data_IF_910535716998
#
_entry.id   IF_910535716998
#
_cell.length_a   1.000
_cell.length_b   1.000
_cell.length_c   1.000
_cell.angle_alpha   90.00
_cell.angle_beta   90.00
_cell.angle_gamma   90.00
#
_symmetry.space_group_name_H-M   'P 1'
#
loop_
_entity.id
_entity.type
_entity.pdbx_description
1 polymer ?
#
# COMPACT_ATOMS: atom_id res chain seq x y z
N UNK A 1 -14.77 -14.31 -3.27
CA UNK A 1 -13.53 -13.58 -2.41
C UNK A 1 -13.62 -12.50 -1.49
N UNK A 2 -13.31 -12.26 -0.83
CA UNK A 2 -12.99 -10.94 0.10
C UNK A 2 -12.41 -10.11 -0.63
N UNK A 3 -12.35 -8.75 -0.76
CA UNK A 3 -11.84 -7.70 -1.45
C UNK A 3 -11.25 -6.74 -0.44
N UNK A 4 -10.07 -6.12 -1.00
CA UNK A 4 -9.52 -4.79 -0.93
C UNK A 4 -10.40 -3.59 -0.88
N UNK A 5 -10.57 -2.79 0.11
CA UNK A 5 -11.75 -1.98 -0.13
C UNK A 5 -11.28 -0.85 0.91
N UNK A 6 -10.80 0.01 -0.16
CA UNK A 6 -10.49 1.31 0.15
C UNK A 6 -11.25 2.29 0.75
N UNK A 7 -10.95 3.09 1.86
CA UNK A 7 -11.70 4.09 2.27
C UNK A 7 -11.66 5.16 2.36
N UNK A 8 -11.47 6.46 2.18
CA UNK A 8 -10.79 7.50 1.78
C UNK A 8 -12.14 8.73 1.96
N UNK A 9 -11.77 10.05 2.10
CA UNK A 9 -12.88 10.99 1.91
C UNK A 9 -12.55 11.76 0.90
N UNK A 10 -11.47 11.27 0.44
CA UNK A 10 -11.41 12.15 -0.94
C UNK A 10 -10.97 11.51 -2.48
N UNK A 11 -10.71 11.67 -3.61
CA UNK A 11 -10.60 10.93 -4.40
C UNK A 11 -9.85 11.26 -5.48
N UNK A 12 -8.74 10.16 -6.22
CA UNK A 12 -7.87 10.63 -6.72
C UNK A 12 -8.05 12.37 -7.56
N UNK A 13 -6.48 13.08 -7.56
CA UNK A 13 -6.60 14.30 -8.45
C UNK A 13 -5.86 14.25 -9.11
N UNK A 14 -5.15 15.55 -10.14
CA UNK A 14 -4.12 15.78 -10.58
C UNK A 14 -3.65 14.73 -11.50
N UNK A 15 -2.81 14.26 -11.71
CA UNK A 15 -1.96 13.19 -12.31
C UNK A 15 -2.57 11.81 -11.74
N UNK A 16 -2.83 11.42 -10.93
CA UNK A 16 -3.28 10.33 -9.99
C UNK A 16 -4.22 9.30 -10.48
N UNK A 17 -5.39 9.44 -10.98
CA UNK A 17 -5.88 9.02 -11.63
C UNK A 17 -5.31 8.14 -12.91
N UNK A 18 -4.03 9.35 -13.62
CA UNK A 18 -3.76 7.99 -14.25
C UNK A 18 -2.40 7.75 -13.88
N UNK A 19 -1.65 7.76 -13.15
CA UNK A 19 -0.59 7.14 -12.46
C UNK A 19 -1.40 5.82 -12.49
N UNK A 20 -2.37 6.01 -11.26
CA UNK A 20 -2.93 4.61 -10.64
C UNK A 20 -3.66 3.93 -11.90
N UNK A 21 -4.07 4.22 -12.79
CA UNK A 21 -4.64 3.42 -14.46
C UNK A 21 -2.72 2.65 -14.44
N UNK A 22 -2.03 3.46 -14.88
CA UNK A 22 -0.93 2.60 -15.46
C UNK A 22 -0.10 1.55 -14.73
N UNK A 23 -0.09 2.42 -13.26
CA UNK A 23 0.60 1.19 -12.50
C UNK A 23 -0.69 0.09 -12.27
N UNK A 24 -1.67 -0.12 -11.89
CA UNK A 24 -2.46 -0.98 -12.39
C UNK A 24 -2.32 -1.70 -13.36
N UNK A 25 -2.47 -1.23 -14.35
CA UNK A 25 -2.31 -2.11 -15.97
C UNK A 25 -1.23 -2.96 -15.83
N UNK A 26 0.46 -1.81 -15.44
CA UNK A 26 1.41 -2.80 -15.91
C UNK A 26 1.26 -4.05 -14.61
N UNK A 27 0.76 -4.41 -13.53
CA UNK A 27 0.93 -5.13 -12.76
C UNK A 27 -0.05 -6.08 -13.12
N UNK A 28 -1.12 -6.09 -13.44
CA UNK A 28 -1.90 -6.82 -14.33
C UNK A 28 -1.35 -7.60 -15.64
N UNK A 29 -0.79 -6.77 -16.56
CA UNK A 29 0.17 -7.48 -17.54
C UNK A 29 1.15 -8.02 -17.10
N UNK A 30 1.67 -8.24 -16.09
CA UNK A 30 2.92 -9.08 -15.86
C UNK A 30 3.85 -8.28 -15.73
N UNK A 31 4.10 -7.13 -15.78
CA UNK A 31 5.43 -6.41 -15.95
C UNK A 31 5.98 -6.30 -14.26
N UNK A 32 6.94 -6.77 -14.20
CA UNK A 32 8.22 -7.29 -13.14
C UNK A 32 8.41 -5.68 -12.24
N UNK A 33 8.35 -4.73 -12.42
CA UNK A 33 9.04 -3.35 -11.64
C UNK A 33 8.05 -2.30 -12.15
N UNK A 34 7.79 -1.36 -11.89
CA UNK A 34 7.39 0.20 -12.04
C UNK A 34 7.96 1.04 -10.93
N UNK A 35 8.63 2.24 -11.33
CA UNK A 35 8.72 3.10 -10.80
C UNK A 35 7.46 4.73 -10.42
N UNK A 36 7.05 4.94 -9.52
CA UNK A 36 6.06 5.81 -9.58
C UNK A 36 6.73 7.06 -8.58
N UNK A 37 7.02 8.24 -9.27
CA UNK A 37 7.90 9.27 -8.98
C UNK A 37 6.82 10.31 -8.92
N UNK A 38 6.98 11.51 -8.09
CA UNK A 38 6.54 12.71 -7.19
C UNK A 38 6.92 12.98 -6.35
N UNK A 39 6.37 14.46 -5.74
CA UNK A 39 6.45 14.59 -4.82
C UNK A 39 6.36 14.26 -3.12
N UNK A 40 6.79 14.32 -2.44
CA UNK A 40 6.79 13.74 -1.44
C UNK A 40 5.11 14.20 -0.26
N UNK A 41 4.60 13.62 0.30
CA UNK A 41 3.31 13.49 0.97
C UNK A 41 2.14 12.66 0.81
N UNK A 42 1.59 12.58 1.03
CA UNK A 42 0.49 11.34 0.93
C UNK A 42 -0.53 10.77 -0.47
N UNK A 43 0.28 11.82 -1.14
CA UNK A 43 -0.90 11.88 -2.74
C UNK A 43 0.00 10.31 -3.21
N UNK A 44 1.24 9.78 -2.76
CA UNK A 44 1.99 8.81 -3.44
C UNK A 44 1.16 7.33 -2.36
N UNK A 45 0.93 7.68 -1.56
CA UNK A 45 0.95 6.32 -0.62
C UNK A 45 -0.71 6.49 -0.91
N UNK A 46 -1.67 7.60 -1.36
CA UNK A 46 -2.89 6.92 -1.77
C UNK A 46 -3.35 6.56 -3.42
N UNK A 47 -2.03 6.71 -3.97
CA UNK A 47 -1.90 6.21 -5.34
C UNK A 47 -1.81 4.41 -5.27
N UNK A 48 -0.89 4.61 -4.39
CA UNK A 48 -0.16 3.28 -4.48
C UNK A 48 -1.23 2.46 -3.60
N UNK A 49 -1.94 3.04 -2.65
CA UNK A 49 -3.66 1.98 -2.26
C UNK A 49 -4.74 1.80 -3.51
N UNK A 50 -4.93 2.99 -3.97
CA UNK A 50 -5.77 2.87 -5.34
C UNK A 50 -5.12 1.77 -6.07
N UNK A 51 -4.06 1.44 -6.50
CA UNK A 51 -3.29 0.56 -7.20
C UNK A 51 -3.63 -1.26 -6.35
N UNK A 52 -3.01 -1.12 -5.16
CA UNK A 52 -4.06 -2.09 -4.36
C UNK A 52 -5.11 -2.73 -4.76
N UNK A 53 -5.93 -1.44 -4.39
CA UNK A 53 -7.71 -1.91 -4.36
C UNK A 53 -7.69 -2.58 -5.59
N UNK A 54 -7.30 -1.98 -7.10
CA UNK A 54 -7.26 -2.53 -8.21
C UNK A 54 -7.30 -4.17 -8.49
N UNK A 55 -5.87 -4.07 -8.08
CA UNK A 55 -5.18 -5.58 -8.32
C UNK A 55 -5.29 -6.61 -7.53
N UNK A 56 -6.04 -6.57 -6.25
CA UNK A 56 -6.93 -7.46 -5.41
C UNK A 56 -6.13 -8.10 -4.56
N UNK A 57 -4.65 -8.08 -4.51
CA UNK A 57 -3.74 -8.89 -4.22
C UNK A 57 -2.48 -8.98 -2.96
N UNK A 58 -2.42 -9.65 -2.05
CA UNK A 58 -1.63 -9.17 -1.09
C UNK A 58 -0.70 -8.92 -1.49
N UNK A 59 0.28 -7.80 -0.13
CA UNK A 59 0.83 -6.68 -0.59
C UNK A 59 2.31 -6.58 0.21
N UNK A 60 3.41 -6.44 -0.01
CA UNK A 60 4.25 -6.52 0.72
C UNK A 60 4.51 -4.97 1.10
N UNK A 61 4.92 -4.00 1.72
CA UNK A 61 5.75 -3.08 1.64
C UNK A 61 7.10 -3.26 2.36
N UNK A 62 8.02 -2.88 1.41
CA UNK A 62 9.70 -2.29 2.69
C UNK A 62 9.54 -1.18 2.58
N UNK A 63 10.43 -0.93 4.02
CA UNK A 63 10.95 0.71 4.29
C UNK A 63 11.85 0.51 5.21
N UNK A 64 12.55 1.64 4.72
CA UNK A 64 14.09 1.64 5.27
C UNK A 64 14.69 2.12 6.41
N UNK A 65 13.49 2.17 6.83
CA UNK A 65 13.66 2.98 8.77
C UNK A 65 12.01 2.69 9.30
N UNK A 66 12.52 2.58 10.28
CA UNK A 66 10.90 2.17 11.63
C UNK A 66 9.78 3.77 11.68
N UNK A 67 10.75 4.33 11.40
CA UNK A 67 9.91 6.29 11.27
C UNK A 67 8.89 6.19 10.39
N UNK A 68 9.31 6.01 9.43
CA UNK A 68 8.66 5.69 7.57
C UNK A 68 7.96 4.26 8.01
N UNK A 69 8.02 3.85 8.31
CA UNK A 69 7.21 2.28 8.04
C UNK A 69 5.74 2.28 9.46
N UNK A 70 6.36 2.98 10.23
CA UNK A 70 5.00 3.48 11.55
C UNK A 70 4.07 4.29 10.86
N UNK A 71 4.71 5.29 10.26
CA UNK A 71 3.54 6.29 8.98
C UNK A 71 3.18 6.27 8.25
N UNK A 72 3.73 4.40 7.14
CA UNK A 72 2.96 4.18 6.12
C UNK A 72 2.07 2.60 6.40
N UNK A 73 2.26 2.12 7.74
CA UNK A 73 1.39 1.58 8.62
C UNK A 73 -0.41 2.10 8.64
N UNK A 74 0.06 3.48 9.38
CA UNK A 74 -1.00 4.38 10.04
C UNK A 74 -1.82 4.53 8.80
N UNK A 75 -1.27 4.83 7.94
CA UNK A 75 -1.86 5.31 6.52
C UNK A 75 -2.79 3.93 5.90
N UNK A 76 -1.59 2.99 5.78
CA UNK A 76 -2.93 1.76 4.77
C UNK A 76 -3.54 1.29 5.88
N UNK A 77 -3.75 1.06 6.92
CA UNK A 77 -4.35 1.02 8.04
C UNK A 77 -5.79 1.65 8.18
N UNK A 78 -5.52 2.81 7.91
CA UNK A 78 -6.82 4.32 7.53
C UNK A 78 -7.49 3.62 6.41
N UNK A 79 -6.81 3.73 5.08
CA UNK A 79 -7.15 3.06 3.93
C UNK A 79 -7.88 1.82 3.72
N UNK A 80 -7.47 0.94 4.49
CA UNK A 80 -7.79 -0.58 4.56
C UNK A 80 -8.66 -0.94 5.80
N UNK A 81 -9.23 -0.51 6.34
CA UNK A 81 -9.67 -0.67 7.80
C UNK A 81 -10.34 -1.96 7.79
N UNK A 82 -11.11 -2.13 7.15
CA UNK A 82 -12.02 -3.93 6.87
C UNK A 82 -10.59 -4.99 6.42
N UNK A 83 -9.27 -4.83 6.11
CA UNK A 83 -8.46 -5.63 6.11
C UNK A 83 -7.29 -6.03 6.55
N UNK A 84 -6.86 -7.10 6.85
CA UNK A 84 -5.84 -7.08 7.54
C UNK A 84 -4.79 -6.35 7.15
N UNK A 85 -4.12 -5.63 7.88
CA UNK A 85 -3.04 -4.45 7.90
C UNK A 85 -2.00 -4.88 9.16
N UNK A 86 -0.38 -5.47 8.68
CA UNK A 86 0.01 -5.91 9.73
C UNK A 86 2.18 -4.97 9.66
N UNK A 87 2.38 -5.09 10.73
CA UNK A 87 3.51 -4.18 10.60
C UNK A 87 4.57 -5.04 11.16
N UNK A 88 5.85 -5.32 10.67
CA UNK A 88 6.87 -5.84 10.89
C UNK A 88 7.96 -5.23 10.79
N UNK A 89 8.63 -5.34 12.13
CA UNK A 89 9.88 -4.21 12.26
C UNK A 89 10.99 -5.51 13.01
N UNK A 90 12.17 -5.24 12.07
CA UNK A 90 13.26 -6.10 12.90
C UNK A 90 13.86 -5.40 14.19
N UNK A 91 14.35 -6.00 15.29
CA UNK A 91 15.20 -5.64 16.41
C UNK A 91 16.57 -5.06 16.49
N UNK A 92 16.96 -4.61 14.89
CA UNK A 92 18.13 -4.53 14.67
C UNK A 92 17.83 -2.85 13.52
N UNK A 93 18.36 -1.65 14.23
CA UNK A 93 17.98 -0.91 13.50
C UNK A 93 18.26 -0.48 11.91
N UNK A 94 18.80 -0.66 11.21
CA UNK A 94 19.46 -0.85 10.40
C UNK A 94 18.73 -2.07 9.25
N UNK A 95 17.91 -2.71 9.97
CA UNK A 95 16.82 -3.49 8.70
C UNK A 95 15.71 -2.71 8.58
N UNK A 96 15.73 -3.69 7.35
CA UNK A 96 14.03 -3.00 6.75
C UNK A 96 12.90 -3.42 7.70
N UNK A 97 12.29 -2.45 7.35
CA UNK A 97 10.55 -3.00 8.29
C UNK A 97 9.55 -3.28 7.10
N UNK A 98 8.78 -3.54 7.46
CA UNK A 98 7.81 -4.06 6.60
C UNK A 98 6.55 -4.45 7.14
N UNK A 99 5.14 -3.77 6.09
CA UNK A 99 4.24 -3.96 5.83
C UNK A 99 3.11 -5.17 5.35
N UNK A 100 2.68 -5.74 5.90
CA UNK A 100 1.91 -6.62 4.79
C UNK A 100 0.30 -6.04 4.99
N UNK A 101 -0.05 -5.80 3.90
CA UNK A 101 -1.76 -6.46 3.38
C UNK A 101 -2.44 -7.02 2.83
N UNK A 102 -3.38 -7.76 3.52
CA UNK A 102 -3.63 -9.34 2.97
C UNK A 102 -5.56 -9.06 2.80
N UNK A 103 -6.04 -9.56 3.01
CA UNK A 103 -7.64 -10.21 3.05
C UNK A 103 -7.98 -10.11 4.61
N UNK A 104 -9.25 -10.25 5.21
CA UNK A 104 -9.03 -10.25 6.69
C UNK A 104 -8.94 -11.56 7.00
N UNK A 105 -8.23 -11.88 7.90
CA UNK A 105 -8.08 -13.21 8.34
C UNK A 105 -8.96 -12.60 9.71
N UNK A 106 -8.68 -14.14 10.62
CA UNK A 106 -9.49 -14.34 11.75
C UNK A 106 -7.71 -14.70 12.28
N UNK A 107 -6.75 -14.78 12.04
CA UNK A 107 -6.08 -14.72 13.37
C UNK A 107 -5.33 -14.64 13.31
N UNK A 108 -4.37 -14.41 13.37
CA UNK A 108 -3.79 -14.37 13.79
C UNK A 108 -2.43 -14.93 14.04
N UNK A 109 -1.60 -15.20 14.37
CA UNK A 109 -0.67 -15.62 14.19
C UNK A 109 -0.45 -15.87 15.29
#
# INVERSE_FOLDING_TARGET
MPKFELTADYSPTGDQPEAIAQLTEGVLQGVPAQTLLGVTGSGKTFTIANVIQNINKPTLILSHNKTLAAQLYGEFKSFFPHNAVEYYVSYYDYYLSLIHISEPTRHSL
#
